data_IF_802013508115
#
_entry.id   IF_802013508115
#
_cell.length_a   1.000
_cell.length_b   1.000
_cell.length_c   1.000
_cell.angle_alpha   90.00
_cell.angle_beta   90.00
_cell.angle_gamma   90.00
#
_symmetry.space_group_name_H-M   'P 1'
#
loop_
_entity.id
_entity.type
_entity.pdbx_description
1 polymer ?
#
# COMPACT_ATOMS: atom_id res chain seq x y z
N UNK A 1 -39.20 -9.05 -67.09
CA UNK A 1 -38.26 -8.53 -66.06
C UNK A 1 -38.13 -8.53 -64.63
N UNK A 2 -37.90 -10.07 -64.32
CA UNK A 2 -38.07 -11.00 -62.85
C UNK A 2 -36.69 -10.85 -62.60
N UNK A 3 -36.37 -9.35 -61.51
CA UNK A 3 -35.03 -9.38 -60.88
C UNK A 3 -35.08 -10.86 -59.60
N UNK A 4 -34.46 -11.77 -60.07
CA UNK A 4 -33.69 -12.50 -59.02
C UNK A 4 -32.99 -11.87 -57.95
N UNK A 5 -34.07 -12.23 -56.44
CA UNK A 5 -33.36 -12.34 -55.57
C UNK A 5 -31.90 -12.68 -55.03
N UNK A 6 -30.82 -12.01 -54.71
CA UNK A 6 -29.39 -13.01 -54.47
C UNK A 6 -29.51 -13.19 -53.06
N UNK A 7 -29.71 -14.61 -52.90
CA UNK A 7 -29.82 -14.97 -51.66
C UNK A 7 -28.57 -14.39 -50.66
N UNK A 8 -28.63 -13.17 -49.67
CA UNK A 8 -27.63 -12.93 -48.72
C UNK A 8 -27.35 -14.01 -48.15
N UNK A 9 -25.97 -14.38 -48.37
CA UNK A 9 -25.00 -15.36 -47.36
C UNK A 9 -25.08 -15.18 -46.11
N UNK A 10 -25.71 -15.57 -44.92
CA UNK A 10 -25.52 -15.20 -43.55
C UNK A 10 -24.00 -14.99 -43.66
N UNK A 11 -23.60 -13.99 -43.16
CA UNK A 11 -21.96 -13.32 -42.67
C UNK A 11 -22.34 -14.33 -41.49
N UNK A 12 -21.52 -15.15 -40.92
CA UNK A 12 -21.36 -15.84 -40.16
C UNK A 12 -20.23 -14.59 -39.25
N UNK A 13 -20.73 -14.01 -38.35
CA UNK A 13 -19.80 -13.03 -37.38
C UNK A 13 -19.29 -14.18 -36.85
N UNK A 14 -17.72 -14.46 -36.81
CA UNK A 14 -16.98 -14.88 -36.49
C UNK A 14 -16.78 -14.19 -35.42
N UNK A 15 -17.71 -15.02 -34.01
CA UNK A 15 -17.35 -14.27 -32.63
C UNK A 15 -16.28 -14.31 -32.28
N UNK A 16 -15.45 -13.34 -32.50
CA UNK A 16 -14.14 -13.26 -31.75
C UNK A 16 -14.22 -13.43 -30.38
N UNK A 17 -13.16 -14.45 -29.76
CA UNK A 17 -13.38 -15.56 -28.80
C UNK A 17 -12.71 -14.83 -27.34
N UNK A 18 -14.02 -14.44 -26.42
CA UNK A 18 -13.98 -13.36 -25.76
C UNK A 18 -12.46 -13.24 -24.94
N UNK A 19 -11.92 -12.44 -25.53
CA UNK A 19 -10.26 -12.30 -25.04
C UNK A 19 -10.97 -11.93 -23.32
N UNK A 20 -10.39 -12.69 -22.48
CA UNK A 20 -9.59 -12.45 -21.56
C UNK A 20 -8.61 -11.38 -20.83
N UNK A 21 -9.68 -10.20 -20.12
CA UNK A 21 -8.85 -9.14 -20.20
C UNK A 21 -7.63 -9.31 -19.18
N UNK A 22 -7.82 -10.05 -18.73
CA UNK A 22 -6.47 -10.33 -17.34
C UNK A 22 -5.51 -10.82 -18.37
N UNK A 23 -5.94 -12.01 -19.24
CA UNK A 23 -5.03 -12.63 -20.15
C UNK A 23 -3.77 -11.90 -21.11
N UNK A 24 -4.44 -11.35 -21.18
CA UNK A 24 -3.78 -9.68 -22.17
C UNK A 24 -3.39 -9.07 -21.42
N UNK A 25 -3.69 -8.47 -20.26
CA UNK A 25 -2.89 -7.85 -19.45
C UNK A 25 -2.04 -8.32 -18.98
N UNK A 26 -1.84 -9.69 -18.55
CA UNK A 26 -0.61 -10.49 -18.06
C UNK A 26 0.30 -11.16 -19.38
N UNK A 27 0.06 -11.00 -20.91
CA UNK A 27 1.22 -10.77 -22.03
C UNK A 27 1.89 -9.60 -21.85
N UNK A 28 0.88 -8.28 -21.82
CA UNK A 28 1.71 -7.40 -21.86
C UNK A 28 2.46 -6.64 -20.94
N UNK A 29 2.10 -7.14 -19.32
CA UNK A 29 3.02 -7.08 -18.22
C UNK A 29 4.70 -7.95 -18.24
N UNK A 30 3.93 -8.94 -18.95
CA UNK A 30 5.74 -9.92 -18.98
C UNK A 30 6.14 -9.39 -20.39
N UNK A 31 5.43 -8.90 -21.16
CA UNK A 31 6.78 -7.72 -22.40
C UNK A 31 7.87 -6.66 -21.66
N UNK A 32 7.24 -6.29 -20.38
CA UNK A 32 7.76 -5.09 -19.59
C UNK A 32 8.85 -6.08 -18.60
N UNK A 33 10.23 -5.67 -19.12
CA UNK A 33 11.43 -6.06 -18.42
C UNK A 33 11.63 -5.48 -16.74
N UNK A 34 11.13 -4.31 -16.64
CA UNK A 34 11.14 -3.42 -15.56
C UNK A 34 9.77 -3.70 -14.45
N UNK A 35 9.08 -3.86 -14.92
CA UNK A 35 7.58 -4.86 -14.24
C UNK A 35 8.22 -6.11 -14.32
N UNK A 36 8.63 -6.49 -14.58
CA UNK A 36 8.89 -8.70 -14.28
C UNK A 36 10.31 -8.44 -13.45
N UNK A 37 11.22 -7.36 -13.30
CA UNK A 37 12.08 -7.14 -12.62
C UNK A 37 11.30 -7.01 -11.05
N UNK A 38 10.09 -5.25 -11.08
CA UNK A 38 10.03 -5.36 -9.75
C UNK A 38 9.17 -6.42 -9.54
N UNK A 39 8.61 -7.13 -10.28
CA UNK A 39 7.44 -8.52 -9.79
C UNK A 39 8.11 -9.63 -8.74
N UNK A 40 9.34 -9.58 -9.24
CA UNK A 40 10.15 -10.91 -9.29
C UNK A 40 11.02 -10.35 -7.43
N UNK A 41 10.92 -8.56 -7.63
CA UNK A 41 11.79 -8.32 -6.21
C UNK A 41 10.35 -8.47 -4.97
N UNK A 42 9.54 -7.91 -5.82
CA UNK A 42 8.12 -8.18 -4.50
C UNK A 42 7.87 -9.47 -4.41
N UNK A 43 8.32 -10.14 -4.75
CA UNK A 43 7.96 -11.80 -4.79
C UNK A 43 8.80 -12.33 -3.53
N UNK A 44 10.09 -11.49 -3.78
CA UNK A 44 11.35 -12.51 -3.05
C UNK A 44 10.50 -11.91 -1.55
N UNK A 45 10.89 -10.64 -1.58
CA UNK A 45 10.69 -9.56 -0.53
C UNK A 45 9.36 -10.63 0.19
N UNK A 46 8.02 -10.24 -0.27
CA UNK A 46 6.90 -11.15 0.21
C UNK A 46 7.13 -12.38 0.95
N UNK A 47 8.34 -13.27 0.20
CA UNK A 47 8.26 -14.59 0.63
C UNK A 47 9.15 -13.78 1.95
N UNK A 48 10.42 -13.59 1.51
CA UNK A 48 10.74 -13.20 3.01
C UNK A 48 10.33 -12.25 4.38
N UNK A 49 9.00 -11.57 3.87
CA UNK A 49 8.17 -11.39 4.84
C UNK A 49 7.42 -12.54 5.47
N UNK A 50 6.94 -13.38 4.64
CA UNK A 50 5.89 -14.59 5.52
C UNK A 50 7.01 -15.71 5.64
N UNK A 51 7.94 -15.92 5.43
CA UNK A 51 8.91 -17.22 5.85
C UNK A 51 10.03 -16.24 6.83
N UNK A 52 10.21 -15.26 7.19
CA UNK A 52 11.08 -14.82 7.65
C UNK A 52 11.72 -15.22 8.86
N UNK A 53 11.37 -15.73 9.75
CA UNK A 53 11.50 -16.32 11.09
C UNK A 53 12.34 -17.65 10.82
N UNK A 54 11.99 -18.43 9.90
CA UNK A 54 12.71 -19.48 9.66
C UNK A 54 13.81 -19.47 8.45
N UNK A 55 14.41 -18.54 7.27
CA UNK A 55 14.97 -18.07 6.89
C UNK A 55 15.99 -17.19 7.53
N UNK A 56 16.24 -16.74 9.16
CA UNK A 56 16.93 -16.16 9.58
C UNK A 56 18.04 -17.12 10.24
N UNK A 57 19.36 -17.07 9.82
CA UNK A 57 19.90 -17.96 10.93
C UNK A 57 19.83 -17.96 12.85
N UNK A 58 19.59 -16.45 13.08
CA UNK A 58 19.37 -15.93 14.45
C UNK A 58 17.97 -15.05 14.21
N UNK A 59 17.60 -15.31 15.99
CA UNK A 59 16.31 -14.64 16.35
C UNK A 59 17.06 -12.63 16.15
N UNK A 60 16.28 -12.15 16.30
CA UNK A 60 16.63 -10.39 15.67
C UNK A 60 16.60 -10.20 17.36
N UNK A 61 16.24 -10.36 18.48
CA UNK A 61 16.14 -10.05 19.64
C UNK A 61 17.42 -10.69 20.53
N UNK A 62 18.31 -11.75 19.24
CA UNK A 62 19.71 -12.29 20.34
C UNK A 62 20.90 -11.16 20.31
N UNK A 63 21.34 -11.13 21.50
CA UNK A 63 22.30 -10.55 21.54
C UNK A 63 23.81 -10.97 21.49
N UNK A 64 24.25 -10.81 20.90
CA UNK A 64 26.22 -11.07 21.32
C UNK A 64 26.87 -10.16 21.47
N UNK A 65 27.10 -9.81 22.85
CA UNK A 65 28.20 -8.66 23.26
C UNK A 65 29.85 -8.73 22.86
N UNK A 66 30.45 -9.83 22.52
CA UNK A 66 31.43 -10.04 22.34
C UNK A 66 31.63 -9.64 21.11
N UNK A 67 30.89 -9.95 19.81
CA UNK A 67 30.26 -9.34 18.49
C UNK A 67 29.39 -8.14 18.02
N UNK A 68 30.05 -7.27 18.80
CA UNK A 68 29.47 -5.73 18.78
C UNK A 68 29.54 -5.11 17.69
N UNK A 69 29.42 -4.54 16.65
CA UNK A 69 29.90 -3.88 15.63
C UNK A 69 30.58 -4.75 14.84
N UNK A 70 30.59 -6.17 14.38
CA UNK A 70 31.18 -6.60 13.92
C UNK A 70 30.77 -6.21 12.59
N UNK A 71 32.41 -6.58 11.53
CA UNK A 71 32.18 -5.90 10.23
C UNK A 71 30.86 -7.69 9.64
N UNK A 72 30.64 -6.86 8.12
CA UNK A 72 30.16 -8.14 7.53
C UNK A 72 30.70 -9.64 7.69
N UNK A 73 30.68 -11.18 7.46
CA UNK A 73 31.12 -12.06 8.17
C UNK A 73 30.04 -13.36 7.64
N UNK A 74 30.71 -14.92 7.38
CA UNK A 74 29.91 -15.24 6.75
C UNK A 74 28.76 -15.96 8.13
N UNK A 75 29.15 -15.87 9.40
CA UNK A 75 28.68 -15.94 10.63
C UNK A 75 27.26 -14.55 10.56
N UNK A 76 27.66 -13.91 10.63
CA UNK A 76 26.98 -12.63 10.46
C UNK A 76 26.77 -11.44 9.25
N UNK A 77 26.13 -12.19 7.75
CA UNK A 77 25.76 -11.37 6.71
C UNK A 77 26.05 -10.13 6.43
N UNK A 78 25.15 -9.65 7.28
CA UNK A 78 25.71 -7.97 7.25
C UNK A 78 26.34 -7.53 8.64
N UNK A 79 26.89 -8.16 9.54
CA UNK A 79 27.63 -8.00 10.80
C UNK A 79 26.74 -7.68 11.43
N UNK A 80 26.85 -7.16 12.49
CA UNK A 80 26.61 -7.18 14.16
C UNK A 80 26.19 -5.67 14.36
N UNK A 81 25.43 -5.00 15.11
CA UNK A 81 25.34 -3.91 15.90
C UNK A 81 25.40 -3.65 16.73
N UNK A 82 25.13 -2.31 17.17
CA UNK A 82 26.08 -2.12 18.65
C UNK A 82 25.44 -2.80 19.82
N UNK A 83 24.46 -3.27 19.98
CA UNK A 83 23.82 -4.56 20.74
C UNK A 83 24.11 -5.61 20.55
N UNK A 84 25.08 -6.02 19.65
CA UNK A 84 25.49 -7.29 19.06
C UNK A 84 24.49 -8.21 18.21
N UNK A 85 23.62 -7.31 17.95
CA UNK A 85 22.45 -8.15 17.04
C UNK A 85 23.30 -8.39 15.73
N UNK A 86 21.87 -9.65 15.08
CA UNK A 86 22.52 -9.74 13.52
C UNK A 86 21.78 -8.74 12.73
N UNK A 87 22.35 -8.19 11.77
CA UNK A 87 21.96 -7.38 11.14
C UNK A 87 21.34 -7.79 9.75
N UNK A 88 21.23 -8.65 9.33
CA UNK A 88 20.82 -9.44 8.14
C UNK A 88 19.21 -10.02 8.83
N UNK A 89 18.89 -10.95 9.87
CA UNK A 89 17.84 -11.05 10.85
C UNK A 89 17.02 -10.44 11.00
N UNK A 90 18.18 -8.79 11.36
CA UNK A 90 16.84 -7.66 12.09
C UNK A 90 16.31 -7.20 10.23
N UNK A 91 16.70 -6.63 9.21
CA UNK A 91 16.60 -7.00 7.84
C UNK A 91 15.69 -7.75 7.26
N UNK A 92 15.65 -8.63 7.48
CA UNK A 92 14.58 -9.95 7.00
C UNK A 92 13.31 -9.33 7.97
N UNK A 93 13.50 -9.65 9.09
CA UNK A 93 12.19 -9.33 9.97
C UNK A 93 11.79 -7.85 9.77
N UNK A 94 12.67 -6.75 9.27
CA UNK A 94 12.21 -5.21 9.06
C UNK A 94 11.15 -5.76 7.61
N UNK A 95 11.47 -6.68 6.91
CA UNK A 95 10.56 -6.52 5.78
C UNK A 95 8.99 -7.36 6.11
N UNK A 96 8.95 -8.18 7.05
CA UNK A 96 7.79 -8.15 7.58
C UNK A 96 6.73 -6.95 7.82
N UNK A 97 7.59 -6.34 8.84
CA UNK A 97 6.94 -5.01 9.74
C UNK A 97 6.40 -3.94 8.36
N UNK A 98 7.36 -3.81 8.08
CA UNK A 98 7.35 -2.99 6.39
C UNK A 98 5.88 -3.73 5.63
N UNK A 99 6.29 -4.66 5.07
CA UNK A 99 5.03 -5.15 4.10
C UNK A 99 3.37 -5.30 4.90
N UNK A 100 3.37 -5.59 6.54
CA UNK A 100 2.14 -5.40 7.04
C UNK A 100 1.66 -4.06 7.27
N UNK A 101 2.53 -2.67 7.67
CA UNK A 101 2.45 -1.57 7.56
C UNK A 101 1.62 -1.03 5.83
N UNK A 102 2.61 -1.56 5.00
CA UNK A 102 2.00 -1.46 3.84
C UNK A 102 0.77 -1.37 3.26
N UNK A 103 0.88 -2.64 3.64
CA UNK A 103 -0.49 -3.59 3.02
C UNK A 103 -2.00 -2.81 3.70
N UNK A 104 -2.06 -3.18 4.61
CA UNK A 104 -3.11 -2.57 5.61
C UNK A 104 -3.15 -1.31 5.72
N UNK A 105 -2.42 -0.11 5.63
CA UNK A 105 -2.34 1.32 5.39
C UNK A 105 -2.90 1.59 4.31
N UNK A 106 -2.14 0.97 3.24
CA UNK A 106 -3.35 0.81 1.73
C UNK A 106 -4.63 0.29 1.85
N UNK A 107 -4.76 -0.43 2.37
CA UNK A 107 -6.06 -1.45 2.29
C UNK A 107 -7.17 -0.18 2.44
N UNK A 108 -7.24 0.41 4.18
CA UNK A 108 -7.76 0.98 4.69
C UNK A 108 -7.99 2.41 3.93
N UNK A 109 -7.08 2.88 3.60
CA UNK A 109 -6.78 4.12 2.91
C UNK A 109 -7.55 4.49 1.39
N UNK A 110 -7.22 2.92 0.89
CA UNK A 110 -8.16 2.40 -0.48
C UNK A 110 -9.79 2.23 -0.29
N UNK A 111 -9.78 1.82 0.95
CA UNK A 111 -11.52 1.23 1.16
C UNK A 111 -12.00 2.67 1.55
N UNK A 112 -11.88 3.98 2.52
CA UNK A 112 -12.28 4.82 2.70
C UNK A 112 -12.27 5.64 1.51
N UNK A 113 -11.14 5.49 0.42
CA UNK A 113 -11.01 6.43 -0.75
C UNK A 113 -12.20 6.00 -1.63
N UNK A 114 -12.40 4.83 -1.90
CA UNK A 114 -13.33 4.14 -2.32
C UNK A 114 -14.72 4.69 -2.15
N UNK A 115 -15.22 4.50 -0.85
CA UNK A 115 -16.50 4.83 -0.21
C UNK A 115 -16.72 6.57 -0.63
N UNK A 116 -15.87 7.33 0.06
CA UNK A 116 -15.94 8.29 -0.22
C UNK A 116 -16.20 9.02 -1.62
N UNK A 117 -15.06 8.65 -2.78
CA UNK A 117 -15.12 8.80 -3.76
C UNK A 117 -16.36 8.77 -4.94
N UNK A 118 -16.80 7.54 -4.42
CA UNK A 118 -18.06 6.37 -5.13
C UNK A 118 -19.32 7.70 -4.79
N UNK A 119 -19.58 7.84 -3.16
CA UNK A 119 -20.60 8.81 -2.65
C UNK A 119 -20.19 10.50 -3.46
N UNK A 120 -19.03 10.82 -3.18
CA UNK A 120 -18.58 12.10 -3.93
C UNK A 120 -19.29 12.60 -5.55
N UNK A 121 -18.64 11.27 -6.53
CA UNK A 121 -18.68 11.23 -8.17
C UNK A 121 -20.76 10.71 -8.15
N UNK A 122 -21.41 10.02 -7.53
CA UNK A 122 -22.39 9.69 -7.71
C UNK A 122 -23.16 10.49 -7.30
N UNK A 123 -23.33 11.27 -6.39
CA UNK A 123 -24.38 11.69 -5.60
C UNK A 123 -24.26 12.86 -6.04
N UNK A 124 -23.17 13.58 -6.34
CA UNK A 124 -23.09 15.32 -6.57
C UNK A 124 -23.11 16.06 -5.44
N UNK A 125 -23.43 17.48 -5.90
CA UNK A 125 -23.93 18.21 -4.14
C UNK A 125 -24.68 18.09 -4.22
N UNK A 126 -24.52 18.06 -2.47
CA UNK A 126 -23.33 18.72 -1.52
C UNK A 126 -22.59 17.69 -0.66
N UNK A 127 -22.79 16.48 -1.33
CA UNK A 127 -21.46 15.22 -0.66
C UNK A 127 -20.65 15.85 -1.67
N UNK A 128 -20.39 16.02 -2.68
CA UNK A 128 -19.34 16.27 -3.71
C UNK A 128 -18.05 17.42 -2.69
N UNK A 129 -19.07 18.17 -3.24
CA UNK A 129 -18.42 19.25 -2.34
C UNK A 129 -17.69 19.30 -0.89
N UNK A 130 -18.51 18.60 -0.09
CA UNK A 130 -17.99 18.38 1.32
C UNK A 130 -16.87 17.24 1.56
N UNK A 131 -17.01 16.45 0.46
CA UNK A 131 -15.91 15.87 0.07
C UNK A 131 -14.38 16.14 -0.18
N UNK A 132 -14.93 16.89 -1.46
CA UNK A 132 -13.58 17.69 -1.26
C UNK A 132 -12.85 18.86 -0.64
N UNK A 133 -13.90 19.00 -0.26
CA UNK A 133 -13.18 20.46 0.66
C UNK A 133 -12.48 19.52 1.36
N UNK A 134 -13.13 18.28 2.17
CA UNK A 134 -12.35 17.48 3.30
C UNK A 134 -10.86 16.80 2.64
N UNK A 135 -10.63 16.51 1.06
CA UNK A 135 -10.06 15.89 0.55
C UNK A 135 -8.46 16.87 0.22
N UNK A 136 -9.04 18.19 -0.15
CA UNK A 136 -8.61 19.15 0.27
C UNK A 136 -7.83 20.09 1.40
N UNK A 137 -8.72 19.93 2.23
CA UNK A 137 -7.91 20.18 3.91
C UNK A 137 -6.81 18.97 3.88
N UNK A 138 -7.21 17.92 3.67
CA UNK A 138 -6.13 16.65 4.32
C UNK A 138 -4.48 16.71 3.38
N UNK A 139 -4.71 16.97 1.84
CA UNK A 139 -3.59 17.11 1.13
C UNK A 139 -2.76 18.54 0.97
N UNK A 140 -3.34 20.13 1.85
CA UNK A 140 -2.62 20.60 1.89
C UNK A 140 -1.50 20.66 2.74
N UNK A 141 -2.10 19.99 4.35
CA UNK A 141 -0.80 19.40 5.11
C UNK A 141 -0.01 18.24 4.95
N UNK A 142 1.32 18.71 4.63
CA UNK A 142 2.55 17.58 4.32
C UNK A 142 1.85 16.24 5.75
N UNK A 143 1.93 15.28 4.81
CA UNK A 143 1.84 14.15 5.11
C UNK A 143 2.45 13.98 6.78
N UNK A 144 3.68 13.70 6.49
CA UNK A 144 4.27 13.52 7.91
C UNK A 144 4.06 14.63 9.00
N UNK A 145 3.73 15.83 8.64
CA UNK A 145 3.76 16.08 9.66
C UNK A 145 2.28 16.34 10.37
N UNK A 146 1.26 15.87 10.02
CA UNK A 146 0.27 15.19 10.09
C UNK A 146 0.33 14.39 10.98
N UNK A 147 0.68 13.02 10.46
CA UNK A 147 0.97 11.44 11.23
C UNK A 147 1.53 12.04 12.94
N UNK A 148 2.40 13.24 12.28
CA UNK A 148 3.61 13.86 13.59
C UNK A 148 2.31 14.28 14.49
N UNK A 149 2.01 15.27 14.11
CA UNK A 149 0.72 15.77 15.18
C UNK A 149 -0.22 14.75 15.98
N UNK A 150 -0.94 13.78 14.99
CA UNK A 150 -1.76 13.12 15.90
C UNK A 150 -1.36 12.12 16.57
N UNK A 151 -0.23 11.57 16.16
CA UNK A 151 0.20 10.37 16.83
C UNK A 151 0.98 11.70 18.24
N UNK A 152 1.66 12.36 18.38
CA UNK A 152 2.37 13.21 19.36
C UNK A 152 1.39 13.69 20.48
N UNK A 153 -0.04 14.45 19.49
CA UNK A 153 -1.36 14.44 20.73
C UNK A 153 -2.09 13.32 21.04
N UNK A 154 -1.92 12.75 20.45
CA UNK A 154 -3.25 10.88 20.98
C UNK A 154 -2.21 10.14 21.49
N UNK A 155 -1.03 9.88 21.67
CA UNK A 155 -0.23 8.90 21.90
C UNK A 155 -0.88 9.25 23.64
N UNK A 156 0.20 10.11 24.26
CA UNK A 156 -0.03 10.44 25.52
C UNK A 156 -1.38 10.01 26.17
N UNK A 157 -2.61 10.91 26.26
CA UNK A 157 -4.06 10.84 26.25
C UNK A 157 -4.75 9.51 26.25
N UNK A 158 -4.39 8.51 25.33
CA UNK A 158 -5.03 7.05 24.95
C UNK A 158 -4.35 6.28 25.96
N UNK A 159 -2.87 6.30 25.62
CA UNK A 159 -1.55 5.43 26.81
C UNK A 159 -2.50 5.63 28.55
N UNK A 160 -2.88 6.86 28.97
CA UNK A 160 -3.05 7.12 30.32
C UNK A 160 -4.79 6.34 30.66
N UNK A 161 -5.56 6.91 29.06
CA UNK A 161 -6.75 5.91 29.41
C UNK A 161 -6.82 4.44 29.30
N UNK A 162 -5.95 4.13 28.65
CA UNK A 162 -5.41 2.55 28.92
C UNK A 162 -5.18 2.55 30.36
N UNK A 163 -4.12 2.69 30.87
CA UNK A 163 -3.53 2.36 32.26
C UNK A 163 -4.75 2.73 33.14
N UNK A 164 -5.74 3.72 33.26
CA UNK A 164 -6.90 3.67 34.26
C UNK A 164 -7.58 2.38 33.67
N UNK A 165 -8.12 1.79 32.52
CA UNK A 165 -8.90 1.11 32.31
C UNK A 165 -8.06 -0.55 32.69
N UNK A 166 -6.80 -0.03 32.33
CA UNK A 166 -6.12 -1.98 33.39
C UNK A 166 -6.20 -1.32 34.53
N UNK A 167 -6.04 -0.38 35.48
CA UNK A 167 -6.20 -0.39 36.92
C UNK A 167 -8.07 -0.64 37.24
N UNK A 168 -8.68 -0.42 36.39
CA UNK A 168 -10.11 -0.86 36.57
C UNK A 168 -10.30 -2.01 36.18
N UNK A 169 -9.90 -2.62 35.37
CA UNK A 169 -9.95 -3.92 34.94
C UNK A 169 -9.12 -5.57 35.15
N UNK A 170 -8.16 -4.98 35.19
CA UNK A 170 -6.73 -5.70 35.47
C UNK A 170 -6.74 -6.57 34.24
N UNK A 171 -7.48 -6.18 33.00
CA UNK A 171 -7.50 -6.73 31.64
C UNK A 171 -5.97 -6.72 30.79
N UNK A 172 -5.35 -8.09 31.10
CA UNK A 172 -3.60 -7.44 30.79
C UNK A 172 -3.60 -6.59 29.46
N UNK A 173 -4.60 -7.10 28.08
CA UNK A 173 -4.82 -6.29 26.96
C UNK A 173 -4.67 -4.56 26.99
N UNK A 174 -5.15 -4.07 27.98
CA UNK A 174 -4.73 -2.44 28.25
C UNK A 174 -3.15 -2.16 28.64
N UNK A 175 -2.43 -2.77 29.05
CA UNK A 175 -0.86 -3.32 29.03
C UNK A 175 -0.36 -2.72 28.13
N UNK A 176 -0.15 -3.96 27.28
CA UNK A 176 0.17 -3.99 26.08
C UNK A 176 0.60 -2.95 25.34
N UNK A 177 0.78 -1.89 25.52
CA UNK A 177 1.23 -0.46 24.53
C UNK A 177 1.66 -0.95 23.14
N UNK A 178 2.09 -1.97 22.61
CA UNK A 178 2.34 -2.44 21.37
C UNK A 178 1.44 -1.87 20.19
N UNK A 179 0.16 -2.16 20.72
CA UNK A 179 -1.56 -2.19 19.65
C UNK A 179 -1.75 -0.88 20.08
N UNK A 180 -1.59 0.41 20.31
CA UNK A 180 -1.57 2.02 20.48
C UNK A 180 -0.79 2.37 19.32
N UNK A 181 0.62 1.76 19.63
CA UNK A 181 1.34 2.31 18.35
C UNK A 181 1.20 1.96 17.21
N UNK A 182 1.04 0.53 17.03
CA UNK A 182 0.60 0.28 15.69
C UNK A 182 -1.03 0.75 15.04
N UNK A 183 -2.03 0.70 16.43
CA UNK A 183 -3.12 1.30 15.74
C UNK A 183 -3.26 2.77 15.68
N UNK A 184 -2.34 3.58 16.00
CA UNK A 184 -2.00 4.83 16.05
C UNK A 184 -1.37 5.71 14.84
N UNK A 185 -0.43 4.14 14.57
CA UNK A 185 0.83 5.08 13.24
C UNK A 185 -0.37 4.28 11.76
N UNK A 186 -0.88 3.04 11.84
CA UNK A 186 -1.90 2.28 10.75
C UNK A 186 -3.32 3.61 10.71
N UNK A 187 -3.69 3.68 11.78
CA UNK A 187 -4.85 4.64 11.59
C UNK A 187 -4.43 5.91 11.23
N UNK A 188 -3.67 7.04 11.90
CA UNK A 188 -3.18 8.09 11.12
C UNK A 188 -2.84 8.15 10.16
N UNK A 189 -1.96 7.62 9.64
CA UNK A 189 -1.84 6.58 8.21
C UNK A 189 -2.53 6.93 7.18
N UNK A 190 -3.13 5.85 7.21
CA UNK A 190 -4.65 5.42 6.43
C UNK A 190 -5.70 6.89 6.76
N UNK A 191 -5.89 7.56 7.52
CA UNK A 191 -6.99 8.42 7.56
C UNK A 191 -6.04 10.01 6.59
N UNK A 192 -4.75 9.88 6.52
CA UNK A 192 -4.00 10.65 6.36
C UNK A 192 -4.35 10.55 4.66
N UNK A 193 -4.07 8.66 3.71
CA UNK A 193 -3.49 8.53 2.77
C UNK A 193 -4.42 8.24 1.50
N UNK A 194 -5.98 8.04 2.28
CA UNK A 194 -7.39 7.66 1.68
C UNK A 194 -7.88 9.07 0.32
N UNK A 195 -7.32 10.30 0.68
CA UNK A 195 -7.57 11.54 -0.40
C UNK A 195 -7.30 11.33 -1.68
N UNK A 196 -6.33 10.95 -1.96
CA UNK A 196 -5.82 10.86 -3.35
C UNK A 196 -6.70 9.43 -4.45
N UNK A 197 -6.91 8.23 -3.61
CA UNK A 197 -7.83 7.03 -3.80
C UNK A 197 -9.42 7.62 -4.10
N UNK A 198 -9.88 8.64 -3.08
CA UNK A 198 -10.94 9.36 -3.53
C UNK A 198 -11.10 10.12 -4.95
N UNK A 199 -9.99 11.32 -4.85
CA UNK A 199 -10.36 11.92 -6.57
C UNK A 199 -10.74 10.94 -7.59
N UNK A 200 -9.36 10.05 -7.32
CA UNK A 200 -9.26 8.48 -8.45
C UNK A 200 -10.69 8.44 -8.87
N UNK A 201 -11.50 7.71 -7.70
CA UNK A 201 -12.28 7.42 -7.65
C UNK A 201 -13.80 8.07 -7.90
N UNK A 202 -13.56 9.11 -8.08
CA UNK A 202 -14.62 10.30 -8.13
C UNK A 202 -14.92 10.59 -9.67
N UNK A 203 -13.25 10.57 -10.03
CA UNK A 203 -12.94 10.89 -11.37
C UNK A 203 -13.52 9.65 -12.08
N UNK A 204 -13.48 8.31 -11.93
CA UNK A 204 -13.86 7.34 -12.79
C UNK A 204 -15.42 7.05 -12.30
N UNK A 205 -16.34 7.49 -11.07
CA UNK A 205 -17.34 7.56 -11.29
C UNK A 205 -17.94 8.59 -12.11
N UNK A 206 -17.57 9.54 -12.07
CA UNK A 206 -18.25 10.90 -13.12
C UNK A 206 -18.18 10.82 -14.86
N UNK A 207 -16.73 9.77 -14.68
CA UNK A 207 -16.54 9.15 -16.21
C UNK A 207 -17.71 8.37 -16.76
N UNK A 208 -18.24 7.38 -15.79
CA UNK A 208 -18.55 5.95 -15.98
C UNK A 208 -20.85 6.49 -15.89
N UNK A 209 -20.68 7.03 -15.00
CA UNK A 209 -22.52 7.50 -14.58
C UNK A 209 -22.78 8.19 -15.95
N UNK A 210 -21.99 8.93 -16.66
CA UNK A 210 -22.47 8.98 -18.31
C UNK A 210 -23.16 7.62 -18.96
N UNK A 211 -22.90 7.12 -18.85
CA UNK A 211 -22.41 5.43 -19.55
C UNK A 211 -23.99 5.29 -20.25
N UNK A 212 -24.59 4.68 -21.13
CA UNK A 212 -25.47 4.49 -21.72
C UNK A 212 -26.47 3.12 -20.68
N UNK A 213 -25.41 2.29 -20.37
CA UNK A 213 -26.07 1.15 -19.65
C UNK A 213 -26.31 1.79 -18.43
N UNK A 214 -26.07 3.03 -17.43
CA UNK A 214 -26.29 3.89 -16.27
C UNK A 214 -27.74 4.46 -16.44
N UNK A 215 -27.84 4.98 -17.38
CA UNK A 215 -28.92 5.92 -18.35
C UNK A 215 -30.28 4.87 -18.35
N UNK A 216 -29.87 3.15 -19.05
CA UNK A 216 -30.47 2.45 -18.91
C UNK A 216 -31.63 1.60 -17.48
N UNK A 217 -30.68 1.75 -16.61
CA UNK A 217 -30.53 1.13 -15.41
C UNK A 217 -31.93 2.46 -14.94
N UNK A 218 -31.41 3.38 -14.55
CA UNK A 218 -32.28 4.43 -14.08
C UNK A 218 -33.37 4.81 -14.89
N UNK A 219 -33.76 3.93 -15.73
CA UNK A 219 -34.82 3.94 -16.67
C UNK A 219 -35.95 3.26 -16.33
N UNK A 220 -35.33 1.98 -15.47
CA UNK A 220 -35.59 0.52 -15.08
C UNK A 220 -36.17 0.89 -13.48
N UNK A 221 -35.85 2.31 -13.55
CA UNK A 221 -36.38 2.38 -11.86
C UNK A 221 -35.56 1.85 -10.51
N UNK A 222 -34.16 1.05 -11.20
CA UNK A 222 -32.99 0.68 -10.31
C UNK A 222 -32.65 1.85 -9.12
N UNK A 223 -32.86 1.07 -7.83
CA UNK A 223 -32.10 2.31 -7.08
C UNK A 223 -31.03 2.75 -7.03
N UNK A 224 -30.51 4.34 -6.62
CA UNK A 224 -29.27 5.05 -6.78
C UNK A 224 -28.12 3.83 -6.47
N UNK A 225 -28.62 3.22 -5.21
CA UNK A 225 -27.64 2.42 -3.84
C UNK A 225 -26.89 1.05 -5.09
N UNK A 226 -28.34 0.44 -5.79
CA UNK A 226 -28.00 -0.46 -6.72
C UNK A 226 -26.57 -0.26 -8.09
N UNK A 227 -27.24 0.88 -8.75
CA UNK A 227 -26.96 1.33 -9.56
C UNK A 227 -25.19 1.45 -9.28
N UNK A 228 -24.70 1.95 -8.23
CA UNK A 228 -23.46 2.38 -7.77
C UNK A 228 -22.62 1.55 -7.00
N UNK A 229 -23.07 0.52 -6.18
CA UNK A 229 -22.44 -1.08 -5.70
C UNK A 229 -22.97 -2.42 -7.01
N UNK A 230 -23.33 -1.98 -7.76
CA UNK A 230 -23.28 -3.15 -8.76
C UNK A 230 -22.80 -3.04 -10.60
N UNK A 231 -22.98 -1.42 -10.53
CA UNK A 231 -22.64 -1.36 -12.30
C UNK A 231 -21.49 -0.07 -12.27
N UNK A 232 -21.73 0.82 -10.90
CA UNK A 232 -20.47 2.02 -11.04
C UNK A 232 -19.03 1.74 -10.48
N UNK A 233 -19.20 1.25 -9.42
CA UNK A 233 -18.05 1.15 -8.38
C UNK A 233 -17.28 -0.46 -8.96
N UNK A 234 -17.79 -1.68 -9.66
CA UNK A 234 -17.00 -2.62 -10.34
C UNK A 234 -15.79 -2.47 -11.75
N UNK A 235 -16.86 -1.33 -12.18
CA UNK A 235 -16.21 -0.90 -13.24
C UNK A 235 -15.26 0.70 -13.06
N UNK A 236 -15.48 0.99 -11.85
CA UNK A 236 -14.39 1.98 -11.22
C UNK A 236 -12.78 1.61 -11.08
N UNK A 237 -12.62 -0.02 -10.64
CA UNK A 237 -11.83 -0.76 -9.72
C UNK A 237 -10.31 -0.67 -10.98
N UNK A 238 -10.93 -0.95 -11.95
CA UNK A 238 -9.41 -0.66 -12.91
C UNK A 238 -8.55 -0.06 -12.55
N UNK A 239 -8.58 1.32 -12.95
CA UNK A 239 -7.40 2.41 -11.91
C UNK A 239 -7.37 2.28 -11.15
N UNK A 240 -8.16 2.24 -9.73
CA UNK A 240 -7.77 2.12 -8.40
C UNK A 240 -6.62 1.06 -8.19
N UNK A 241 -6.54 -0.35 -8.61
CA UNK A 241 -5.90 -1.68 -8.73
C UNK A 241 -4.48 -1.12 -9.38
N UNK A 242 -4.00 -0.20 -10.43
CA UNK A 242 -3.00 -0.01 -10.74
C UNK A 242 -2.57 1.51 -9.87
N UNK A 243 -3.40 2.25 -9.54
CA UNK A 243 -3.01 3.20 -8.55
C UNK A 243 -2.66 2.58 -6.76
N UNK A 244 -3.07 1.59 -6.55
CA UNK A 244 -2.86 0.73 -5.10
C UNK A 244 -1.46 -0.21 -5.03
N UNK A 245 -1.44 -0.65 -6.37
CA UNK A 245 0.45 -0.80 -6.92
C UNK A 245 1.62 -0.14 -6.76
N UNK A 246 1.53 1.37 -6.94
CA UNK A 246 2.43 2.43 -6.61
C UNK A 246 2.35 2.77 -5.37
N UNK A 247 0.51 2.85 -4.61
CA UNK A 247 0.54 3.30 -3.61
C UNK A 247 1.50 2.46 -2.71
N UNK A 248 2.20 1.17 -2.74
CA UNK A 248 2.55 0.22 -1.64
C UNK A 248 3.57 0.75 -1.53
N UNK A 249 4.54 0.87 -2.49
CA UNK A 249 5.73 1.32 -2.66
C UNK A 249 6.07 2.76 -2.14
N UNK A 250 5.18 3.44 -2.13
CA UNK A 250 5.08 5.19 -1.48
C UNK A 250 4.53 4.73 0.53
N UNK A 251 3.41 3.77 0.81
CA UNK A 251 3.44 3.50 1.62
C UNK A 251 4.84 3.03 2.57
N UNK A 252 5.72 2.04 2.03
CA UNK A 252 6.53 1.24 2.63
C UNK A 252 7.71 2.56 3.05
N UNK A 253 8.00 3.76 1.89
CA UNK A 253 8.49 4.97 2.21
C UNK A 253 8.12 5.41 3.44
N UNK A 254 7.10 6.07 3.55
CA UNK A 254 6.35 7.02 4.05
C UNK A 254 6.48 5.87 5.67
N UNK A 255 6.08 4.70 5.86
CA UNK A 255 6.48 4.01 7.03
C UNK A 255 8.10 4.09 7.71
N UNK A 256 8.81 3.83 6.63
CA UNK A 256 9.95 3.99 7.44
C UNK A 256 10.59 5.38 7.60
N UNK A 257 10.17 6.50 6.95
CA UNK A 257 10.57 7.89 7.18
C UNK A 257 9.80 8.13 8.84
N UNK A 258 8.25 7.49 9.10
CA UNK A 258 8.21 7.60 10.52
C UNK A 258 8.40 7.30 11.49
N UNK A 259 9.05 5.75 11.11
CA UNK A 259 10.12 5.16 12.20
C UNK A 259 11.30 5.54 12.38
N UNK A 260 11.84 6.46 11.06
CA UNK A 260 13.35 6.81 11.11
C UNK A 260 13.23 8.19 12.02
N UNK A 261 11.81 8.82 12.46
CA UNK A 261 11.55 9.93 13.11
C UNK A 261 11.42 9.49 14.14
N UNK A 262 11.46 8.13 14.91
CA UNK A 262 10.89 7.65 15.83
C UNK A 262 9.23 7.69 16.33
N UNK A 263 8.36 7.86 15.39
CA UNK A 263 7.00 8.02 15.48
C UNK A 263 6.61 7.07 14.65
N UNK A 264 6.81 5.59 14.47
CA UNK A 264 6.82 4.77 13.40
C UNK A 264 7.14 3.54 14.61
N UNK A 265 6.77 2.50 14.15
CA UNK A 265 7.09 1.09 15.11
C UNK A 265 8.62 1.12 15.91
N UNK A 266 7.85 1.40 17.19
CA UNK A 266 8.60 1.37 18.34
C UNK A 266 9.62 0.39 18.57
N UNK A 267 11.47 0.02 19.21
CA UNK A 267 12.15 -0.70 19.45
C UNK A 267 10.95 -1.75 20.70
N UNK A 268 11.24 -3.12 20.46
CA UNK A 268 12.38 -3.41 19.93
C UNK A 268 12.14 -4.32 18.82
N UNK A 269 10.97 -4.26 17.83
CA UNK A 269 10.42 -4.35 16.72
C UNK A 269 11.59 -3.83 15.39
N UNK A 270 11.96 -4.61 14.74
CA UNK A 270 12.73 -3.98 13.63
C UNK A 270 11.72 -3.73 12.83
N UNK A 271 12.23 -2.14 12.08
CA UNK A 271 12.16 -1.21 10.66
C UNK A 271 12.87 -0.85 10.15
N UNK A 272 12.81 -0.88 8.74
CA UNK A 272 13.89 -0.02 8.03
C UNK A 272 14.43 1.25 8.27
N UNK A 273 13.09 1.97 9.03
CA UNK A 273 13.75 3.05 9.66
C UNK A 273 14.33 3.15 10.44
N UNK A 274 14.04 2.81 11.97
CA UNK A 274 14.96 2.62 12.96
C UNK A 274 15.80 2.12 12.84
N UNK A 275 16.03 0.98 11.88
CA UNK A 275 17.99 0.19 11.45
C UNK A 275 18.46 1.38 10.87
N UNK A 276 17.97 2.09 10.09
CA UNK A 276 18.33 3.39 9.29
C UNK A 276 19.02 4.59 10.49
N UNK A 277 18.14 5.24 11.19
CA UNK A 277 17.96 5.73 12.22
C UNK A 277 19.29 5.34 13.14
N UNK A 278 19.30 4.20 13.14
CA UNK A 278 20.69 4.14 14.36
C UNK A 278 21.65 3.47 13.29
N UNK A 279 21.68 2.88 12.26
CA UNK A 279 23.56 3.11 11.57
C UNK A 279 23.44 4.35 10.89
N UNK A 280 22.94 5.73 10.73
CA UNK A 280 23.33 7.25 10.54
C UNK A 280 23.85 7.81 11.81
N UNK A 281 24.04 7.13 12.74
CA UNK A 281 24.86 7.84 13.97
C UNK A 281 26.10 7.03 14.13
N UNK A 282 25.93 6.11 12.91
CA UNK A 282 27.72 5.18 12.97
C UNK A 282 28.31 5.24 11.73
N UNK A 283 27.57 5.51 11.07
CA UNK A 283 28.03 5.36 9.45
C UNK A 283 29.83 5.51 9.06
N UNK A 284 30.07 6.54 9.52
CA UNK A 284 31.49 7.17 10.02
C UNK A 284 32.59 5.68 10.28
N UNK A 285 32.52 4.75 10.93
CA UNK A 285 32.90 3.58 11.23
C UNK A 285 32.27 2.93 10.84
N UNK A 286 30.98 2.56 10.97
CA UNK A 286 30.37 1.16 10.40
C UNK A 286 29.04 1.43 9.36
N UNK A 287 29.41 1.60 7.98
CA UNK A 287 28.69 2.67 6.77
C UNK A 287 27.74 1.01 6.72
N UNK A 288 28.18 0.07 6.47
CA UNK A 288 26.95 -1.33 6.20
C UNK A 288 26.05 -1.59 7.41
N UNK A 289 26.24 -1.14 8.41
CA UNK A 289 24.69 -0.74 9.09
C UNK A 289 23.48 0.29 8.89
N UNK A 290 24.22 1.10 7.54
CA UNK A 290 23.54 2.33 7.18
C UNK A 290 22.97 1.74 5.92
N UNK A 291 23.64 1.28 5.22
CA UNK A 291 24.38 0.41 3.83
C UNK A 291 22.72 -0.42 3.40
N UNK A 292 22.58 -1.69 4.64
CA UNK A 292 22.16 -2.21 4.39
C UNK A 292 20.79 -2.30 4.62
N UNK A 293 19.84 -1.74 5.45
CA UNK A 293 18.59 -1.42 5.61
C UNK A 293 18.07 -0.67 4.65
N UNK A 294 19.01 0.61 4.38
CA UNK A 294 18.61 1.32 3.23
C UNK A 294 18.46 0.92 1.81
N UNK A 295 19.66 -0.28 1.61
CA UNK A 295 19.61 -0.28 -0.11
C UNK A 295 18.33 -1.27 -0.42
N UNK A 296 17.85 -2.05 0.60
CA UNK A 296 16.63 -2.72 0.81
C UNK A 296 15.46 -1.99 0.38
N UNK A 297 15.43 -1.38 1.36
CA UNK A 297 14.10 -0.05 0.98
C UNK A 297 14.09 0.68 -0.65
N UNK A 298 15.06 0.81 -0.66
CA UNK A 298 15.61 1.46 -2.12
C UNK A 298 15.00 0.24 -3.05
N UNK A 299 15.55 -0.56 -2.81
CA UNK A 299 15.43 -1.98 -3.59
C UNK A 299 13.83 -2.12 -4.02
N UNK A 300 13.20 -2.08 -2.99
CA UNK A 300 11.98 -2.27 -2.62
C UNK A 300 10.81 -1.04 -3.19
N UNK A 301 11.35 0.11 -3.25
CA UNK A 301 10.84 1.44 -3.42
C UNK A 301 10.52 1.24 -4.99
N UNK A 302 11.65 0.92 -5.46
CA UNK A 302 11.75 1.21 -6.96
C UNK A 302 10.97 -0.45 -7.35
N UNK A 303 10.98 -1.20 -7.06
CA UNK A 303 10.06 -2.70 -7.31
C UNK A 303 8.90 -2.18 -7.55
N UNK A 304 8.39 -2.05 -6.63
CA UNK A 304 6.90 -1.76 -6.11
C UNK A 304 6.46 -0.35 -7.11
N UNK A 305 6.91 -0.04 -7.59
CA UNK A 305 7.41 1.49 -8.70
C UNK A 305 7.32 0.75 -9.88
N UNK A 306 7.87 0.12 -10.32
CA UNK A 306 7.96 -0.32 -11.45
C UNK A 306 6.73 -1.60 -11.65
N UNK A 307 6.50 -2.16 -10.63
CA UNK A 307 5.69 -3.11 -10.77
C UNK A 307 4.15 -2.42 -11.22
N UNK A 308 4.29 -1.61 -10.64
CA UNK A 308 2.76 -0.31 -10.18
C UNK A 308 2.66 0.39 -11.93
N UNK A 309 3.81 0.45 -12.65
CA UNK A 309 3.85 1.27 -13.86
C UNK A 309 3.62 0.42 -14.96
N UNK A 310 3.71 -1.36 -15.08
CA UNK A 310 3.76 -2.23 -15.38
C UNK A 310 2.66 -2.66 -15.91
N UNK A 311 1.39 -2.87 -14.69
CA UNK A 311 0.79 -3.02 -13.98
C UNK A 311 -0.67 -1.77 -15.05
N UNK A 312 -0.05 -1.02 -15.21
CA UNK A 312 -0.77 0.64 -15.35
C UNK A 312 -0.96 0.17 -16.90
N UNK A 313 0.27 -0.09 -17.62
CA UNK A 313 0.33 -0.07 -19.01
C UNK A 313 -0.42 -1.23 -19.22
N UNK A 314 -0.19 -2.66 -18.97
CA UNK A 314 -1.49 -3.47 -18.92
C UNK A 314 -2.31 -3.31 -18.91
N UNK A 315 -2.92 -2.93 -18.27
CA UNK A 315 -4.63 -2.77 -17.61
C UNK A 315 -5.45 -1.40 -18.46
N UNK A 316 -4.39 -0.62 -19.39
CA UNK A 316 -4.54 0.89 -19.88
C UNK A 316 -4.69 -0.24 -21.35
N UNK A 317 -5.50 -0.27 -22.17
CA UNK A 317 -5.70 -0.57 -23.41
C UNK A 317 -5.77 0.73 -24.69
N UNK A 318 -5.55 1.98 -24.21
CA UNK A 318 -5.43 3.08 -25.35
C UNK A 318 -3.97 3.40 -25.25
N UNK A 319 -3.22 2.57 -24.46
CA UNK A 319 -1.72 2.99 -24.82
C UNK A 319 -0.62 2.49 -25.77
N UNK A 320 -1.24 1.97 -27.04
CA UNK A 320 -0.89 1.65 -28.17
C UNK A 320 -0.64 3.01 -28.78
N UNK A 321 0.83 3.44 -28.88
CA UNK A 321 1.18 4.04 -30.22
C UNK A 321 1.56 2.75 -31.47
#
# INVERSE_FOLDING_TARGET
>A
MTVSAVPLSPIASEEEAPVSLWRDAWYRLKRNKLAIFGLIVVTILAFAAIFGPYLTPYDYLSQDLQARNAAPSLHHLFGTDDLGRDVFSRVVFGTRTAFLVAIVVTFIAVLIGLVMGAIAGFFGNPFDRAIMWLTDMTMSVPNLLLVVVINASLKSPISKWMEARYMATLNPFYRETIWVDFMLVFGSMALISWPPYARLVRAQVLSIRSRPYITAAQALGLSNWIIMKRYVVPNALGPLIVSVSAGLGTAMVLESAFSFLGIGVNPPTPSWGNMISDGLRVWQHYPHLLAAPAAVLGLASVAFSFLGDGLNDALNPRGSK
#
